data_IF_477837682619
#
_entry.id   IF_477837682619
#
_cell.length_a   1.000
_cell.length_b   1.000
_cell.length_c   1.000
_cell.angle_alpha   90.00
_cell.angle_beta   90.00
_cell.angle_gamma   90.00
#
_symmetry.space_group_name_H-M   'P 1'
#
loop_
_entity.id
_entity.type
_entity.pdbx_description
1 polymer ?
#
# COMPACT_ATOMS: atom_id res chain seq x y z
N UNK A 1 0.58 -8.15 11.80
CA UNK A 1 1.15 -6.92 11.37
C UNK A 1 -0.21 -6.18 11.05
N UNK A 2 -0.88 -5.20 11.01
CA UNK A 2 -2.15 -4.79 10.56
C UNK A 2 -1.43 -3.75 9.91
N UNK A 3 -1.90 -3.70 8.72
CA UNK A 3 -1.48 -2.76 7.45
C UNK A 3 -2.32 -1.57 7.77
N UNK A 4 -1.61 -0.61 8.51
CA UNK A 4 -2.35 0.73 8.76
C UNK A 4 -2.47 1.61 7.02
N UNK A 5 -3.91 1.52 6.75
CA UNK A 5 -4.13 2.32 5.80
C UNK A 5 -3.28 4.06 5.52
N UNK A 6 -2.43 4.05 4.46
CA UNK A 6 -1.91 5.17 4.32
C UNK A 6 -2.96 6.81 4.25
N UNK A 7 -2.94 7.13 4.85
CA UNK A 7 -3.70 8.76 4.87
C UNK A 7 -3.54 9.60 3.48
N UNK A 8 -4.21 10.39 3.44
CA UNK A 8 -3.80 11.29 2.53
C UNK A 8 -2.91 12.50 2.50
N UNK A 9 -2.15 12.74 3.59
CA UNK A 9 -1.30 13.48 3.47
C UNK A 9 -0.13 12.54 3.16
N UNK A 10 -0.02 12.06 3.88
CA UNK A 10 1.46 10.89 3.25
C UNK A 10 1.16 10.54 1.87
N UNK A 11 0.36 9.64 1.47
CA UNK A 11 0.11 10.02 -0.01
C UNK A 11 0.73 11.07 -0.83
N UNK A 12 -0.18 12.23 -0.21
CA UNK A 12 0.27 13.75 -1.13
C UNK A 12 1.52 13.94 -1.31
N UNK A 13 2.57 13.90 0.22
CA UNK A 13 3.86 13.86 0.61
C UNK A 13 4.49 13.02 -0.22
N UNK A 14 4.06 11.78 -0.23
CA UNK A 14 5.38 10.83 -0.87
C UNK A 14 5.04 11.73 -2.44
N UNK A 15 4.14 11.62 -3.05
CA UNK A 15 3.69 11.77 -4.01
C UNK A 15 4.74 13.30 -5.15
N UNK A 16 4.95 14.01 -4.03
CA UNK A 16 5.71 15.32 -3.84
C UNK A 16 7.29 14.78 -4.15
N UNK A 17 7.44 13.90 -3.60
CA UNK A 17 9.14 13.47 -3.10
C UNK A 17 9.25 12.73 -4.32
N UNK A 18 8.22 11.74 -4.84
CA UNK A 18 8.36 11.14 -6.06
C UNK A 18 8.98 12.01 -7.37
N UNK A 19 7.92 12.81 -7.24
CA UNK A 19 8.26 13.56 -8.72
C UNK A 19 9.49 14.33 -8.36
N UNK A 20 10.00 14.58 -7.23
CA UNK A 20 11.54 15.85 -6.85
C UNK A 20 12.53 14.49 -7.05
N UNK A 21 12.66 12.85 -6.86
CA UNK A 21 13.84 12.53 -6.86
C UNK A 21 14.14 12.19 -8.04
N UNK A 22 15.34 11.42 -8.09
CA UNK A 22 15.58 10.94 -9.50
C UNK A 22 14.88 10.15 -10.41
N UNK A 23 14.75 10.43 -11.73
CA UNK A 23 13.63 9.69 -12.69
C UNK A 23 14.18 7.83 -12.60
N UNK A 24 13.27 7.40 -12.21
CA UNK A 24 13.23 5.85 -12.86
C UNK A 24 13.57 5.67 -14.52
N UNK A 25 14.59 4.24 -15.03
CA UNK A 25 15.08 3.48 -13.93
C UNK A 25 16.22 3.85 -12.95
N UNK A 26 16.06 3.17 -11.73
CA UNK A 26 17.56 2.89 -11.20
C UNK A 26 17.62 1.55 -11.79
N UNK A 27 19.31 1.11 -11.60
CA UNK A 27 19.92 0.42 -11.64
C UNK A 27 20.40 -0.17 -10.33
N UNK A 28 20.29 -1.80 -9.84
CA UNK A 28 21.51 -1.86 -9.06
C UNK A 28 22.65 -2.72 -9.77
N UNK A 29 23.57 -2.31 -9.13
CA UNK A 29 25.16 -2.94 -9.72
C UNK A 29 25.90 -3.79 -8.26
N UNK A 30 26.92 -4.83 -8.10
CA UNK A 30 28.00 -5.19 -7.67
C UNK A 30 28.64 -4.89 -7.92
N UNK A 31 29.96 -4.83 -7.69
CA UNK A 31 31.49 -4.17 -8.04
C UNK A 31 32.37 -4.75 -7.41
N UNK A 32 33.17 -5.47 -8.16
CA UNK A 32 34.51 -5.83 -7.62
C UNK A 32 35.70 -4.62 -7.64
N UNK A 33 35.92 -4.63 -6.90
CA UNK A 33 37.53 -3.79 -7.50
C UNK A 33 38.43 -5.33 -7.38
N UNK A 34 39.40 -5.02 -8.25
CA UNK A 34 40.12 -5.52 -8.75
C UNK A 34 41.48 -6.29 -7.80
N UNK A 35 41.49 -4.93 -7.18
CA UNK A 35 43.03 -4.61 -5.87
C UNK A 35 42.07 -4.60 -4.75
N UNK A 36 41.09 -5.22 -4.25
CA UNK A 36 40.23 -5.52 -3.03
C UNK A 36 39.28 -6.58 -2.89
N UNK A 37 39.64 -7.15 -2.17
CA UNK A 37 38.28 -8.67 -1.64
C UNK A 37 37.47 -8.13 -1.57
N UNK A 38 37.34 -6.89 -1.71
CA UNK A 38 35.56 -6.34 -1.32
C UNK A 38 34.73 -6.12 -2.56
N UNK A 39 33.68 -6.92 -1.96
CA UNK A 39 32.38 -6.53 -3.23
C UNK A 39 31.47 -5.48 -2.39
N UNK A 40 30.92 -4.17 -3.52
CA UNK A 40 30.61 -2.98 -2.79
C UNK A 40 29.54 -2.82 -3.68
N UNK A 41 28.35 -2.15 -3.42
CA UNK A 41 27.29 -2.12 -4.38
C UNK A 41 27.11 -0.95 -4.60
N UNK A 42 26.16 -0.59 -5.89
CA UNK A 42 25.90 0.91 -6.53
C UNK A 42 24.69 1.00 -6.98
N UNK A 43 23.96 2.13 -6.84
CA UNK A 43 22.43 2.37 -7.57
C UNK A 43 23.10 3.39 -8.31
N UNK A 44 22.71 3.55 -9.21
CA UNK A 44 22.88 4.39 -10.74
C UNK A 44 21.19 4.70 -11.35
N UNK A 45 21.28 5.83 -11.55
CA UNK A 45 20.04 6.46 -12.27
C UNK A 45 20.26 6.11 -13.50
N UNK A 46 19.31 6.94 -14.22
CA UNK A 46 18.97 7.46 -15.85
C UNK A 46 20.61 7.52 -16.62
N UNK A 47 21.43 7.36 -17.38
CA UNK A 47 22.35 7.72 -18.34
C UNK A 47 23.50 7.05 -17.43
N UNK A 48 23.61 6.03 -16.02
CA UNK A 48 24.69 5.36 -15.57
C UNK A 48 24.87 6.29 -14.58
N UNK A 49 23.97 7.54 -14.16
CA UNK A 49 24.77 8.17 -13.56
C UNK A 49 24.32 7.30 -12.06
N UNK A 50 25.85 7.54 -11.23
CA UNK A 50 25.89 7.20 -9.82
C UNK A 50 25.03 7.48 -8.44
N UNK A 51 24.71 7.49 -7.78
CA UNK A 51 23.12 7.80 -6.88
C UNK A 51 23.46 7.27 -5.44
N UNK A 52 23.93 6.38 -4.94
CA UNK A 52 23.76 5.61 -3.82
C UNK A 52 25.41 4.57 -4.22
N UNK A 53 26.42 4.23 -3.19
CA UNK A 53 27.29 3.44 -2.99
C UNK A 53 27.33 2.82 -1.71
N UNK A 54 27.71 1.60 -1.19
CA UNK A 54 28.29 1.06 -0.15
C UNK A 54 29.66 1.88 0.40
N UNK A 55 30.30 1.49 -1.20
CA UNK A 55 31.98 1.52 -0.46
C UNK A 55 32.45 3.11 -0.12
N UNK A 56 31.87 4.22 0.03
CA UNK A 56 31.94 5.32 0.59
C UNK A 56 30.75 5.40 1.89
N UNK A 57 29.86 4.50 2.33
CA UNK A 57 28.83 4.66 3.72
C UNK A 57 30.12 3.93 4.61
N UNK A 58 30.08 5.22 5.71
CA UNK A 58 30.12 4.79 7.32
C UNK A 58 29.12 3.51 7.94
N UNK A 59 27.82 3.44 7.07
CA UNK A 59 27.02 2.20 7.36
C UNK A 59 26.94 0.86 6.56
N UNK A 60 28.25 0.48 6.10
CA UNK A 60 28.64 -0.41 5.36
C UNK A 60 28.98 -2.04 6.43
N UNK A 61 28.00 -2.73 6.58
CA UNK A 61 28.43 -4.11 7.35
C UNK A 61 29.07 -5.18 6.59
N UNK A 62 30.15 -4.88 6.68
CA UNK A 62 31.10 -5.98 6.52
C UNK A 62 31.31 -7.51 7.12
N UNK A 63 31.17 -8.25 5.97
CA UNK A 63 30.92 -9.50 6.46
C UNK A 63 31.98 -10.22 6.07
N UNK A 64 32.62 -10.99 6.50
CA UNK A 64 33.91 -11.96 6.17
C UNK A 64 34.38 -13.16 6.32
N UNK A 65 34.35 -13.92 4.95
CA UNK A 65 34.58 -15.10 5.15
C UNK A 65 36.17 -15.39 4.86
N UNK A 66 36.85 -16.33 5.19
CA UNK A 66 38.29 -16.58 5.14
C UNK A 66 38.59 -18.34 5.20
N UNK A 67 39.39 -18.51 3.83
CA UNK A 67 39.46 -19.62 3.47
C UNK A 67 40.72 -20.23 2.92
N UNK A 68 41.02 -21.39 2.08
CA UNK A 68 42.88 -21.60 1.50
C UNK A 68 42.92 -21.07 0.73
N UNK A 69 42.04 -19.97 -0.26
CA UNK A 69 42.04 -19.03 -1.63
C UNK A 69 42.14 -17.28 -0.94
N UNK A 70 41.90 -17.24 -0.02
CA UNK A 70 41.95 -15.88 0.20
C UNK A 70 40.85 -15.33 1.48
N UNK A 71 40.80 -14.30 1.30
CA UNK A 71 39.26 -13.46 2.88
C UNK A 71 38.30 -12.80 1.94
N UNK A 72 37.11 -13.15 1.53
CA UNK A 72 36.01 -12.58 0.92
C UNK A 72 35.42 -11.46 1.93
N UNK A 73 35.13 -10.22 1.65
CA UNK A 73 34.32 -9.21 2.54
C UNK A 73 33.35 -8.89 1.44
N UNK A 74 32.13 -8.97 1.81
CA UNK A 74 30.73 -8.13 1.60
C UNK A 74 30.08 -7.53 2.09
N UNK A 75 29.33 -7.21 1.44
CA UNK A 75 28.28 -6.02 2.65
C UNK A 75 26.89 -6.79 2.35
N UNK A 76 26.21 -8.26 3.08
CA UNK A 76 25.02 -8.21 2.53
C UNK A 76 23.82 -7.38 3.08
N UNK A 77 23.85 -6.84 4.29
CA UNK A 77 22.51 -5.78 4.24
C UNK A 77 22.72 -4.25 3.38
N UNK A 78 23.65 -4.17 2.89
CA UNK A 78 23.53 -3.01 2.15
C UNK A 78 23.74 -3.77 0.76
N UNK A 79 23.57 -4.40 -0.02
CA UNK A 79 23.46 -5.31 -1.22
C UNK A 79 21.64 -5.18 -0.73
N UNK A 80 21.11 -5.91 0.28
CA UNK A 80 19.46 -6.30 0.44
C UNK A 80 19.07 -4.77 0.27
N UNK A 81 19.47 -4.10 0.45
CA UNK A 81 18.82 -2.23 1.39
C UNK A 81 18.93 -1.83 -0.29
N UNK A 82 19.95 -1.53 -0.96
CA UNK A 82 20.54 -0.73 -2.31
C UNK A 82 19.48 -1.62 -3.53
N UNK A 83 19.18 -3.04 -3.47
CA UNK A 83 18.25 -3.53 -4.08
C UNK A 83 16.90 -2.81 -4.08
N UNK A 84 16.61 -3.37 -2.74
CA UNK A 84 14.77 -2.80 -2.22
C UNK A 84 14.76 -1.33 -2.56
N UNK A 85 15.86 -0.74 -2.62
CA UNK A 85 15.88 0.73 -2.64
C UNK A 85 15.15 0.80 -4.40
N UNK A 86 16.35 0.39 -5.37
CA UNK A 86 16.68 0.69 -6.36
C UNK A 86 15.03 0.46 -6.89
N UNK A 87 14.28 -1.21 -6.37
CA UNK A 87 13.25 -1.69 -7.12
C UNK A 87 11.69 -0.81 -6.30
N UNK A 88 12.00 -0.51 -4.92
CA UNK A 88 10.97 0.03 -4.54
C UNK A 88 10.93 1.89 -5.51
N UNK A 89 12.12 2.68 -5.66
CA UNK A 89 11.91 3.81 -6.64
C UNK A 89 10.77 3.36 -8.13
N UNK A 90 11.51 2.06 -8.79
CA UNK A 90 11.26 2.04 -10.15
C UNK A 90 9.97 1.64 -9.95
N UNK A 91 8.87 1.06 -9.25
CA UNK A 91 7.60 1.05 -8.69
C UNK A 91 6.97 1.81 -8.19
N UNK A 92 7.47 3.05 -7.21
CA UNK A 92 6.99 4.18 -6.51
C UNK A 92 5.82 4.74 -7.77
N UNK A 93 5.81 5.05 -9.14
CA UNK A 93 4.70 5.94 -8.85
C UNK A 93 3.09 4.52 -8.91
N UNK A 94 3.23 3.82 -9.32
CA UNK A 94 2.38 2.78 -9.39
C UNK A 94 1.73 1.95 -8.12
N UNK A 95 2.76 2.32 -7.12
CA UNK A 95 2.48 2.13 -5.77
C UNK A 95 1.54 3.39 -5.35
N UNK A 96 1.87 4.29 -5.24
CA UNK A 96 1.00 5.18 -5.05
C UNK A 96 -0.44 5.82 -5.86
N UNK A 97 -0.41 5.00 -6.92
CA UNK A 97 -1.52 5.16 -7.32
C UNK A 97 -2.37 3.85 -6.81
N UNK A 98 -1.73 3.17 -6.46
CA UNK A 98 -2.84 2.40 -5.73
C UNK A 98 -3.23 2.03 -4.54
N UNK A 99 -2.60 2.85 -4.07
CA UNK A 99 -2.80 3.71 -2.42
C UNK A 99 -3.65 5.21 -2.38
N UNK A 100 -3.62 5.99 -3.54
CA UNK A 100 -4.56 6.57 -4.28
C UNK A 100 -5.89 6.29 -4.23
N UNK A 101 -6.04 5.16 -5.06
CA UNK A 101 -7.10 4.49 -5.58
C UNK A 101 -7.42 3.58 -4.53
N UNK A 102 -7.32 2.88 -3.14
CA UNK A 102 -7.74 2.39 -2.04
C UNK A 102 -8.33 3.52 -1.29
N UNK A 103 -7.85 4.86 -1.31
CA UNK A 103 -7.84 5.41 -0.48
C UNK A 103 -9.69 6.25 -1.05
N UNK A 104 -9.52 6.39 -1.93
CA UNK A 104 -11.27 6.38 -2.75
C UNK A 104 -12.56 5.87 -2.71
N UNK A 105 -11.74 4.15 -2.49
CA UNK A 105 -13.06 3.30 -2.45
C UNK A 105 -13.18 2.98 -1.24
N UNK A 106 -12.35 3.62 -0.24
CA UNK A 106 -12.75 3.29 1.02
C UNK A 106 -13.69 4.99 1.80
N UNK A 107 -13.27 5.99 1.26
CA UNK A 107 -14.35 6.81 1.80
C UNK A 107 -15.45 6.75 0.61
N UNK A 108 -15.23 6.72 -0.47
CA UNK A 108 -17.13 6.51 -1.08
C UNK A 108 -17.58 5.19 0.14
N UNK A 109 -17.05 4.56 0.41
CA UNK A 109 -18.06 3.28 0.99
C UNK A 109 -18.32 3.94 2.32
N UNK A 110 -17.25 4.50 3.27
CA UNK A 110 -18.09 5.28 4.30
C UNK A 110 -19.13 6.17 4.07
N UNK A 111 -19.30 6.90 3.38
CA UNK A 111 -20.00 8.05 2.41
C UNK A 111 -21.48 7.04 2.58
N UNK A 112 -21.56 6.04 1.56
CA UNK A 112 -22.80 5.14 1.25
C UNK A 112 -23.13 4.55 3.29
N UNK A 113 -22.19 3.76 3.71
CA UNK A 113 -22.46 4.00 5.16
C UNK A 113 -23.46 5.06 5.90
N UNK A 114 -22.81 6.01 6.08
CA UNK A 114 -23.83 7.19 6.57
C UNK A 114 -24.72 8.07 5.98
N UNK A 115 -25.01 7.67 4.90
CA UNK A 115 -26.24 7.78 4.05
C UNK A 115 -27.32 6.77 4.81
N UNK A 116 -26.87 5.54 4.28
CA UNK A 116 -27.60 4.56 5.09
C UNK A 116 -28.12 5.06 6.26
N UNK A 117 -27.60 5.47 6.82
CA UNK A 117 -27.48 4.93 8.71
C UNK A 117 -28.50 6.77 8.77
N UNK A 118 -28.32 7.88 8.10
CA UNK A 118 -29.02 8.77 8.22
C UNK A 118 -30.35 8.56 7.63
N UNK A 119 -30.75 7.25 6.80
CA UNK A 119 -32.28 7.03 5.57
C UNK A 119 -32.31 6.09 6.92
N UNK A 120 -31.91 5.07 7.61
CA UNK A 120 -32.13 4.11 8.97
C UNK A 120 -33.08 4.97 9.93
N UNK A 121 -32.35 6.14 10.00
CA UNK A 121 -33.00 7.34 11.16
C UNK A 121 -34.06 7.87 11.04
N UNK A 122 -34.34 7.87 10.04
CA UNK A 122 -35.63 9.06 9.29
C UNK A 122 -36.78 7.63 8.97
N UNK A 123 -36.57 6.64 8.61
CA UNK A 123 -36.91 4.84 8.73
C UNK A 123 -37.86 4.98 10.31
N UNK A 124 -36.88 5.04 11.03
CA UNK A 124 -37.42 4.84 12.54
C UNK A 124 -38.23 5.93 13.35
N UNK A 125 -37.65 7.04 12.55
CA UNK A 125 -39.01 8.09 13.18
C UNK A 125 -39.94 7.93 12.71
N UNK A 126 -40.59 7.42 11.35
CA UNK A 126 -41.68 7.72 10.87
C UNK A 126 -42.68 6.33 11.11
N UNK A 127 -41.77 4.98 11.60
CA UNK A 127 -42.22 3.84 12.25
C UNK A 127 -42.89 4.19 13.52
N UNK A 128 -41.94 5.32 14.37
CA UNK A 128 -42.97 5.64 15.56
C UNK A 128 -43.77 6.26 15.60
N UNK A 129 -44.32 7.42 14.80
CA UNK A 129 -45.18 7.48 14.36
C UNK A 129 -46.47 6.86 13.91
N UNK A 130 -46.38 5.33 13.16
CA UNK A 130 -47.42 4.58 12.77
C UNK A 130 -48.01 4.02 13.83
N UNK A 131 -49.65 4.04 14.04
CA UNK A 131 -50.51 3.42 14.89
C UNK A 131 -50.36 1.98 14.57
N UNK A 132 -50.51 1.31 16.28
CA UNK A 132 -50.02 0.21 16.24
C UNK A 132 -51.22 -0.78 15.51
N UNK A 133 -52.17 -0.14 15.33
CA UNK A 133 -53.28 -1.42 14.75
C UNK A 133 -53.03 -0.64 12.82
N UNK A 134 -52.34 -0.11 12.31
CA UNK A 134 -51.79 -0.43 10.80
C UNK A 134 -50.37 -1.55 10.83
N UNK A 135 -49.65 -1.43 11.51
CA UNK A 135 -49.38 -2.90 11.83
C UNK A 135 -49.39 -4.17 11.59
N UNK A 136 -50.93 -4.57 12.33
CA UNK A 136 -51.79 -5.41 12.28
C UNK A 136 -52.37 -5.54 10.84
N UNK A 137 -53.05 -4.69 9.99
CA UNK A 137 -53.81 -5.17 8.98
C UNK A 137 -52.69 -5.28 7.76
N UNK A 138 -51.33 -4.84 7.88
CA UNK A 138 -50.78 -5.20 7.19
C UNK A 138 -49.92 -6.61 7.27
N UNK A 139 -49.69 -6.53 8.51
CA UNK A 139 -49.35 -8.28 8.50
C UNK A 139 -50.29 -9.24 7.90
N UNK A 140 -51.27 -9.11 8.50
CA UNK A 140 -52.11 -9.66 8.06
C UNK A 140 -52.83 -9.93 6.63
N UNK A 141 -52.43 -8.93 5.96
CA UNK A 141 -52.54 -8.35 4.33
C UNK A 141 -51.42 -9.47 4.02
N UNK A 142 -50.15 -9.42 4.20
CA UNK A 142 -49.15 -9.87 3.53
C UNK A 142 -49.21 -11.22 3.98
N UNK A 143 -49.51 -12.03 4.91
CA UNK A 143 -49.77 -13.02 5.10
C UNK A 143 -51.00 -14.16 4.16
N UNK A 144 -52.39 -13.33 3.92
CA UNK A 144 -52.80 -13.75 2.49
C UNK A 144 -52.66 -13.97 1.37
N UNK A 145 -51.49 -12.59 1.19
CA UNK A 145 -51.05 -12.82 -0.55
C UNK A 145 -49.98 -13.74 -0.82
N UNK A 146 -49.27 -14.14 0.30
CA UNK A 146 -48.32 -15.43 0.31
C UNK A 146 -49.44 -16.81 0.69
N UNK A 147 -50.19 -16.40 1.65
CA UNK A 147 -51.40 -18.16 1.16
C UNK A 147 -52.07 -18.08 -0.30
N UNK A 148 -52.20 -17.13 -1.20
CA UNK A 148 -52.63 -16.76 -2.13
C UNK A 148 -51.48 -17.40 -3.51
N UNK A 149 -50.59 -16.99 -3.48
CA UNK A 149 -49.63 -17.57 -4.29
C UNK A 149 -48.91 -18.81 -4.31
N UNK A 150 -49.34 -19.50 -2.85
CA UNK A 150 -48.92 -20.61 -2.46
C UNK A 150 -49.89 -21.77 -2.90
N UNK A 151 -50.88 -21.41 -3.18
CA UNK A 151 -52.15 -22.20 -3.74
C UNK A 151 -52.67 -21.79 -5.25
N UNK A 152 -51.80 -20.84 -6.12
CA UNK A 152 -51.77 -21.21 -7.57
C UNK A 152 -50.37 -21.57 -8.22
#
# INVERSE_FOLDING_TARGET
MELTQMNADTISRLAKLEKAATPAPWEFDQHNQRDVETVYCAVTGPEGKSLFDTCNSEAALIHNDSDEDGSHYWDETGTANLQFVAEMRNHAAALLEIARLAGYASEGQRNIIVDLAKQNEKLRKIAAHVPAGIYIQAKEQAGFAEAIVAKS
#
